data_IF_978503196298
#
_entry.id   IF_978503196298
#
_cell.length_a   1.000
_cell.length_b   1.000
_cell.length_c   1.000
_cell.angle_alpha   90.00
_cell.angle_beta   90.00
_cell.angle_gamma   90.00
#
_symmetry.space_group_name_H-M   'P 1'
#
loop_
_entity.id
_entity.type
_entity.pdbx_description
1 polymer ?
#
# COMPACT_ATOMS: atom_id res chain seq x y z
N UNK A 1 -37.13 0.96 -7.81
CA UNK A 1 -35.56 0.81 -7.75
C UNK A 1 -34.84 1.61 -8.94
N UNK A 2 -34.77 3.32 -9.27
CA UNK A 2 -33.61 3.03 -10.83
C UNK A 2 -32.45 2.62 -10.11
N UNK A 3 -32.06 2.02 -11.09
CA UNK A 3 -30.23 1.88 -11.26
C UNK A 3 -29.17 2.63 -11.09
N UNK A 4 -28.90 2.13 -10.00
CA UNK A 4 -27.92 3.60 -9.42
C UNK A 4 -27.10 3.41 -10.57
N UNK A 5 -26.50 2.29 -11.35
CA UNK A 5 -25.18 2.44 -12.62
C UNK A 5 -25.48 3.35 -13.88
N UNK A 6 -26.96 3.56 -14.02
CA UNK A 6 -27.47 4.19 -14.85
C UNK A 6 -27.27 6.22 -14.87
N UNK A 7 -27.31 6.49 -12.97
CA UNK A 7 -26.85 7.89 -12.46
C UNK A 7 -25.73 7.83 -12.81
N UNK A 8 -24.70 6.86 -12.39
CA UNK A 8 -22.82 6.87 -12.59
C UNK A 8 -22.57 6.64 -13.85
N UNK A 9 -23.59 6.23 -14.59
CA UNK A 9 -23.01 6.09 -16.24
C UNK A 9 -23.42 6.99 -16.94
N UNK A 10 -24.32 8.19 -16.33
CA UNK A 10 -24.99 9.88 -17.17
C UNK A 10 -23.81 10.57 -16.23
N UNK A 11 -23.57 10.09 -15.21
CA UNK A 11 -22.28 11.68 -14.48
C UNK A 11 -21.25 10.90 -15.01
N UNK A 12 -20.52 10.00 -15.86
CA UNK A 12 -19.68 10.11 -16.64
C UNK A 12 -18.75 11.19 -17.24
N UNK A 13 -19.84 11.90 -17.42
CA UNK A 13 -19.42 13.32 -18.01
C UNK A 13 -19.44 14.51 -17.38
N UNK A 14 -18.52 14.26 -16.33
CA UNK A 14 -18.48 15.26 -15.02
C UNK A 14 -16.61 15.32 -16.11
N UNK A 15 -16.88 16.94 -16.56
CA UNK A 15 -15.61 17.55 -17.02
C UNK A 15 -14.57 17.13 -16.26
N UNK A 16 -13.51 16.95 -16.35
CA UNK A 16 -11.96 17.20 -15.99
C UNK A 16 -11.85 18.23 -15.54
N UNK A 17 -11.66 19.00 -14.29
CA UNK A 17 -11.48 20.38 -13.93
C UNK A 17 -10.36 20.58 -13.27
N UNK A 18 -9.26 22.35 -13.28
CA UNK A 18 -8.39 22.42 -12.63
C UNK A 18 -8.57 22.05 -10.92
N UNK A 19 -9.84 21.96 -10.83
CA UNK A 19 -9.93 21.70 -9.31
C UNK A 19 -9.40 19.92 -8.95
N UNK A 20 -10.13 19.25 -9.82
CA UNK A 20 -9.86 17.97 -9.96
C UNK A 20 -8.14 17.84 -10.00
N UNK A 21 -7.33 18.35 -11.08
CA UNK A 21 -6.44 18.19 -10.90
C UNK A 21 -5.29 18.50 -10.03
N UNK A 22 -5.98 19.38 -8.94
CA UNK A 22 -5.35 19.99 -7.84
C UNK A 22 -5.95 18.34 -6.82
N UNK A 23 -6.64 18.51 -6.93
CA UNK A 23 -7.01 16.88 -5.73
C UNK A 23 -6.23 16.10 -5.77
N UNK A 24 -6.27 15.67 -7.45
CA UNK A 24 -5.22 14.22 -7.93
C UNK A 24 -4.01 14.50 -6.98
N UNK A 25 -3.78 15.65 -7.14
CA UNK A 25 -1.93 16.17 -6.79
C UNK A 25 -1.93 16.07 -5.66
N UNK A 26 -2.57 16.79 -4.33
CA UNK A 26 -2.69 17.08 -3.55
C UNK A 26 -3.22 14.94 -2.67
N UNK A 27 -3.96 14.66 -3.44
CA UNK A 27 -4.09 12.91 -2.72
C UNK A 27 -2.55 12.09 -3.04
N UNK A 28 -1.72 12.71 -4.14
CA UNK A 28 -0.92 11.91 -4.57
C UNK A 28 0.54 12.12 -3.45
N UNK A 29 0.54 13.32 -3.05
CA UNK A 29 1.38 13.74 -2.10
C UNK A 29 1.33 12.83 -1.05
N UNK A 30 0.11 11.98 -0.25
CA UNK A 30 0.04 11.40 0.60
C UNK A 30 0.73 10.15 0.85
N UNK A 31 0.40 9.04 -0.69
CA UNK A 31 1.18 8.12 -0.64
C UNK A 31 2.81 8.26 -1.12
N UNK A 32 2.64 9.38 -1.40
CA UNK A 32 4.61 9.49 -1.83
C UNK A 32 5.19 9.54 -0.68
N UNK A 33 4.33 10.57 0.44
CA UNK A 33 5.44 10.95 2.15
C UNK A 33 5.31 9.56 2.49
N UNK A 34 4.19 8.85 2.58
CA UNK A 34 4.41 7.79 3.36
C UNK A 34 5.28 6.66 2.53
N UNK A 35 5.81 6.61 1.36
CA UNK A 35 7.07 5.71 0.95
C UNK A 35 8.01 6.67 1.34
N UNK A 36 8.61 7.98 1.29
CA UNK A 36 9.54 8.41 1.75
C UNK A 36 10.05 8.79 3.46
N UNK A 37 8.64 8.48 4.28
CA UNK A 37 8.79 8.11 5.85
C UNK A 37 9.02 6.94 5.60
N UNK A 38 9.06 5.78 4.90
CA UNK A 38 9.36 4.67 5.11
C UNK A 38 10.86 4.48 4.91
N UNK A 39 11.38 4.74 3.74
CA UNK A 39 13.04 4.98 3.32
C UNK A 39 13.35 5.03 4.49
N UNK A 40 13.41 6.96 4.73
CA UNK A 40 14.19 7.91 5.79
C UNK A 40 14.23 6.94 7.17
N UNK A 41 13.41 6.28 7.74
CA UNK A 41 13.77 5.92 9.05
C UNK A 41 14.61 4.94 8.71
N UNK A 42 15.11 4.22 7.84
CA UNK A 42 15.59 3.40 7.75
C UNK A 42 17.17 3.30 7.18
N UNK A 43 17.22 5.08 6.32
CA UNK A 43 18.26 4.85 5.43
C UNK A 43 19.82 5.25 6.31
N UNK A 44 19.40 6.05 7.40
CA UNK A 44 20.37 6.41 7.97
C UNK A 44 20.60 5.51 9.32
N UNK A 45 19.73 4.88 10.01
CA UNK A 45 19.55 4.02 11.13
C UNK A 45 20.63 3.09 11.01
N UNK A 46 21.93 3.48 10.91
CA UNK A 46 23.50 2.26 11.09
C UNK A 46 22.79 0.80 12.13
N UNK A 47 22.36 1.14 13.27
CA UNK A 47 22.34 0.11 13.62
C UNK A 47 21.21 -1.14 12.85
N UNK A 48 19.84 -0.11 12.64
CA UNK A 48 19.28 -1.23 11.70
C UNK A 48 19.41 -2.12 10.46
N UNK A 49 20.29 -1.18 10.03
CA UNK A 49 21.27 -1.82 8.62
C UNK A 49 22.16 -2.91 8.92
N UNK A 50 22.76 -3.01 10.27
CA UNK A 50 23.90 -4.05 10.55
C UNK A 50 23.38 -4.99 10.93
N UNK A 51 21.86 -5.07 11.55
CA UNK A 51 21.21 -5.95 12.09
C UNK A 51 20.53 -6.62 10.85
N UNK A 52 19.73 -5.71 9.59
CA UNK A 52 19.11 -6.36 8.89
C UNK A 52 20.05 -7.37 7.78
N UNK A 53 21.50 -6.40 7.46
CA UNK A 53 22.34 -7.20 6.41
C UNK A 53 23.40 -8.11 7.45
N UNK A 54 23.33 -8.55 8.85
CA UNK A 54 24.28 -9.22 9.44
C UNK A 54 23.67 -10.61 9.73
N UNK A 55 22.69 -10.11 10.47
CA UNK A 55 21.53 -11.38 11.03
C UNK A 55 20.81 -11.97 11.01
N UNK A 56 19.88 -11.01 9.74
CA UNK A 56 18.61 -11.77 9.35
C UNK A 56 19.07 -12.39 8.22
N UNK A 57 18.45 -13.25 8.21
CA UNK A 57 18.35 -14.38 6.95
C UNK A 57 17.46 -13.89 6.06
N UNK A 58 17.65 -13.61 4.91
CA UNK A 58 16.57 -13.77 3.61
C UNK A 58 16.82 -14.66 2.52
N UNK A 59 15.94 -15.24 1.68
CA UNK A 59 15.70 -16.04 1.34
C UNK A 59 16.85 -15.72 -0.31
N UNK A 60 17.19 -17.03 -1.01
CA UNK A 60 18.32 -16.63 -1.83
C UNK A 60 17.74 -16.08 -3.12
N UNK A 61 16.30 -15.82 -3.13
CA UNK A 61 15.79 -15.33 -4.23
C UNK A 61 15.19 -13.67 -3.93
N UNK A 62 15.37 -13.08 -3.26
CA UNK A 62 15.08 -11.90 -2.04
C UNK A 62 16.29 -11.06 -2.95
N UNK A 63 15.30 -9.56 -3.39
CA UNK A 63 16.44 -8.82 -3.25
C UNK A 63 17.66 -8.64 -2.53
N UNK A 64 18.50 -7.90 -2.45
CA UNK A 64 19.35 -7.62 -1.06
C UNK A 64 19.70 -6.01 -1.09
N UNK A 65 19.75 -5.44 -1.90
CA UNK A 65 19.28 -3.70 -2.07
C UNK A 65 17.94 -3.44 -1.09
N UNK A 66 18.54 -2.42 -0.14
CA UNK A 66 17.38 -1.88 0.57
C UNK A 66 17.02 -0.74 -0.49
N UNK A 67 17.42 0.06 -1.11
CA UNK A 67 17.06 0.77 -2.63
C UNK A 67 16.27 0.20 -3.01
N UNK A 68 16.35 -0.94 -3.48
CA UNK A 68 15.37 -1.67 -4.35
C UNK A 68 14.14 -1.70 -3.78
N UNK A 69 14.17 -2.02 -2.32
CA UNK A 69 12.54 -2.17 -1.88
C UNK A 69 11.84 -0.60 -1.62
N UNK A 70 12.58 0.12 -1.67
CA UNK A 70 12.34 1.91 -1.62
C UNK A 70 11.56 2.22 -2.80
N UNK A 71 12.45 2.16 -3.58
CA UNK A 71 12.16 2.66 -5.34
C UNK A 71 10.91 1.72 -5.54
N UNK A 72 10.91 0.68 -5.19
CA UNK A 72 9.37 -0.39 -5.45
C UNK A 72 7.82 0.39 -4.50
N UNK A 73 8.37 0.65 -3.34
CA UNK A 73 7.05 1.19 -2.37
C UNK A 73 7.10 2.65 -3.34
N UNK A 74 7.92 3.74 -3.52
CA UNK A 74 7.47 4.62 -3.96
C UNK A 74 6.80 4.16 -5.17
N UNK A 75 7.60 3.87 -6.71
CA UNK A 75 6.80 3.27 -7.98
C UNK A 75 5.58 2.73 -7.57
N UNK A 76 4.93 2.07 -6.51
CA UNK A 76 3.61 1.54 -6.48
C UNK A 76 2.83 2.59 -5.85
N UNK A 77 3.16 3.11 -5.11
CA UNK A 77 2.59 3.91 -3.65
C UNK A 77 2.20 5.23 -4.41
N UNK A 78 2.72 5.99 -5.44
CA UNK A 78 2.75 7.27 -5.98
C UNK A 78 1.10 7.10 -6.62
N UNK A 79 1.11 6.13 -7.51
CA UNK A 79 -0.06 5.60 -8.62
C UNK A 79 -1.96 6.11 -7.41
N UNK A 80 -1.24 5.62 -6.62
CA UNK A 80 -2.65 5.00 -5.07
C UNK A 80 -3.24 6.67 -5.19
N UNK A 81 -2.66 7.90 -5.05
CA UNK A 81 -3.49 8.99 -4.88
C UNK A 81 -4.32 9.23 -5.66
N UNK A 82 -3.70 9.51 -7.21
CA UNK A 82 -4.67 9.74 -8.29
C UNK A 82 -6.08 8.63 -8.29
N UNK A 83 -5.69 7.69 -7.85
CA UNK A 83 -6.87 6.28 -8.04
C UNK A 83 -7.32 6.69 -6.68
N UNK A 84 -6.97 7.20 -5.55
CA UNK A 84 -8.07 7.33 -4.33
C UNK A 84 -8.96 8.10 -4.67
N UNK A 85 -8.52 9.26 -5.74
CA UNK A 85 -9.27 10.47 -5.80
C UNK A 85 -10.32 10.21 -6.92
N UNK A 86 -10.05 9.55 -8.09
CA UNK A 86 -10.93 8.93 -8.70
C UNK A 86 -11.68 8.57 -8.32
N UNK A 87 -11.68 7.45 -7.41
CA UNK A 87 -12.86 6.50 -6.17
C UNK A 87 -13.66 7.84 -5.52
N UNK A 88 -12.76 8.81 -4.74
CA UNK A 88 -13.24 9.85 -4.10
C UNK A 88 -14.88 10.50 -5.40
N UNK A 89 -14.07 11.05 -6.44
CA UNK A 89 -14.90 11.44 -7.67
C UNK A 89 -16.03 10.59 -7.93
N UNK A 90 -15.77 9.74 -8.15
CA UNK A 90 -16.22 8.64 -9.16
C UNK A 90 -17.72 7.68 -8.38
N UNK A 91 -17.03 8.17 -7.10
CA UNK A 91 -17.70 7.00 -6.17
C UNK A 91 -18.98 8.30 -5.37
N UNK A 92 -18.95 9.46 -5.76
CA UNK A 92 -20.05 10.10 -5.08
C UNK A 92 -19.20 10.69 -3.17
N UNK A 93 -17.82 10.92 -3.40
CA UNK A 93 -17.42 10.89 -1.71
C UNK A 93 -17.71 10.30 -0.76
N UNK A 94 -17.75 11.07 0.48
CA UNK A 94 -17.48 10.27 1.56
C UNK A 94 -19.20 9.85 1.67
N UNK A 95 -20.05 10.60 1.40
CA UNK A 95 -21.48 9.98 1.51
C UNK A 95 -22.36 9.10 1.03
N UNK A 96 -21.31 8.61 0.32
CA UNK A 96 -21.71 6.57 -0.16
C UNK A 96 -20.60 5.97 0.82
N UNK A 97 -21.24 4.96 1.17
CA UNK A 97 -20.84 3.57 1.97
C UNK A 97 -19.85 3.02 1.05
N UNK A 98 -19.98 2.74 0.04
CA UNK A 98 -18.82 1.78 -0.73
C UNK A 98 -17.50 2.12 -0.80
N UNK A 99 -17.47 3.90 -1.57
CA UNK A 99 -16.89 4.53 -0.94
C UNK A 99 -16.12 5.18 -0.06
N UNK A 100 -16.70 5.24 1.38
CA UNK A 100 -16.04 5.20 2.62
C UNK A 100 -15.01 3.50 2.69
N UNK A 101 -15.88 2.94 2.58
CA UNK A 101 -15.42 1.34 2.93
C UNK A 101 -13.78 1.27 1.86
N UNK A 102 -14.07 1.95 0.96
CA UNK A 102 -12.58 1.47 -0.07
C UNK A 102 -11.99 2.28 0.50
N UNK A 103 -12.19 3.70 0.81
CA UNK A 103 -11.09 4.49 0.79
C UNK A 103 -10.72 4.18 2.32
N UNK A 104 -11.69 3.67 3.19
CA UNK A 104 -10.84 3.16 4.57
C UNK A 104 -10.06 2.11 4.43
N UNK A 105 -10.60 0.64 3.66
CA UNK A 105 -9.21 0.05 3.32
C UNK A 105 -8.10 0.36 2.56
N UNK A 106 -7.75 1.37 1.78
CA UNK A 106 -6.57 2.24 0.86
C UNK A 106 -6.35 2.65 2.35
N UNK A 107 -6.99 3.68 3.19
CA UNK A 107 -6.03 4.19 4.49
C UNK A 107 -5.27 3.01 5.29
N UNK A 108 -6.17 2.10 5.65
CA UNK A 108 -5.75 1.30 6.54
C UNK A 108 -5.03 0.53 6.26
N UNK A 109 -4.25 0.24 4.72
CA UNK A 109 -3.26 -0.05 4.11
C UNK A 109 -2.01 0.41 4.41
N UNK A 110 -2.37 1.92 4.20
CA UNK A 110 -1.11 2.53 4.33
C UNK A 110 -0.50 2.62 5.71
N UNK A 111 -1.71 2.94 6.75
CA UNK A 111 -1.19 2.83 8.28
C UNK A 111 -0.69 1.72 8.74
N UNK A 112 -0.79 0.39 8.38
CA UNK A 112 0.03 -0.69 8.26
C UNK A 112 0.89 -1.01 7.85
N UNK A 113 1.33 -0.24 6.55
CA UNK A 113 2.46 0.09 5.80
C UNK A 113 3.69 1.30 7.09
N UNK A 114 3.06 1.90 7.45
CA UNK A 114 3.90 2.95 8.28
C UNK A 114 3.79 2.09 9.75
N UNK A 115 3.09 1.46 10.59
CA UNK A 115 3.30 0.40 11.33
C UNK A 115 4.36 -0.74 11.52
N UNK A 116 4.80 -0.78 10.05
CA UNK A 116 5.87 -1.60 9.76
C UNK A 116 7.06 -1.33 10.45
N UNK A 117 6.99 0.23 10.35
CA UNK A 117 8.58 0.65 10.88
C UNK A 117 8.87 0.36 11.91
N UNK A 118 8.32 0.43 13.16
CA UNK A 118 8.53 0.50 14.49
C UNK A 118 8.62 -1.17 14.88
N UNK A 119 7.75 -2.03 14.29
CA UNK A 119 8.07 -3.27 14.28
C UNK A 119 9.05 -3.89 14.04
N UNK A 120 9.95 -3.34 13.21
CA UNK A 120 10.92 -4.18 12.28
C UNK A 120 12.32 -3.15 13.19
N UNK A 121 12.05 -2.37 13.51
CA UNK A 121 13.09 -1.45 14.69
C UNK A 121 12.79 -2.09 15.74
N UNK A 122 12.19 -2.77 16.64
CA UNK A 122 11.71 -3.57 17.19
C UNK A 122 12.32 -5.39 17.28
N UNK A 123 12.79 -5.46 15.62
CA UNK A 123 13.27 -6.82 15.26
C UNK A 123 12.59 -7.96 15.71
N UNK A 124 10.98 -7.69 15.36
CA UNK A 124 9.81 -8.75 15.84
C UNK A 124 9.85 -9.19 14.13
N UNK A 125 10.22 -10.17 13.63
CA UNK A 125 10.13 -10.67 12.29
C UNK A 125 8.79 -11.57 12.21
N UNK A 126 8.09 -11.94 13.28
CA UNK A 126 6.58 -12.34 13.17
C UNK A 126 5.98 -11.65 13.14
N UNK A 127 5.61 -10.61 14.13
CA UNK A 127 4.59 -9.02 13.84
C UNK A 127 5.33 -8.54 12.69
N UNK A 128 6.02 -8.27 12.08
CA UNK A 128 6.26 -7.57 10.65
C UNK A 128 5.71 -8.75 9.66
N UNK A 129 5.85 -9.90 9.70
CA UNK A 129 5.09 -10.99 8.50
C UNK A 129 3.44 -10.75 8.96
N UNK A 130 2.74 -10.60 10.02
CA UNK A 130 1.49 -10.52 10.13
C UNK A 130 0.83 -9.30 9.85
N UNK A 131 1.69 -8.15 10.08
CA UNK A 131 1.21 -6.75 9.34
C UNK A 131 1.56 -6.52 7.86
N UNK A 132 2.61 -7.12 7.50
CA UNK A 132 2.37 -6.96 6.08
C UNK A 132 1.52 -7.84 5.64
N UNK A 133 1.02 -9.16 6.02
CA UNK A 133 -0.22 -9.52 5.47
C UNK A 133 -1.39 -9.04 5.28
N UNK A 134 -1.53 -8.61 6.39
CA UNK A 134 -2.93 -7.66 6.95
C UNK A 134 -2.76 -6.60 6.01
N UNK A 135 -1.66 -6.05 5.75
CA UNK A 135 -1.57 -4.50 4.52
C UNK A 135 -1.37 -5.45 3.74
N UNK A 136 -1.44 -6.17 2.90
CA UNK A 136 -1.89 -7.09 1.92
C UNK A 136 -2.84 -7.37 1.57
N UNK A 137 -3.73 -7.82 2.42
CA UNK A 137 -5.38 -7.82 2.55
C UNK A 137 -6.29 -6.79 2.30
N UNK A 138 -5.86 -6.10 2.97
CA UNK A 138 -6.69 -4.18 2.89
C UNK A 138 -6.13 -3.60 1.43
N UNK A 139 -5.19 -3.99 0.83
CA UNK A 139 -4.82 -3.40 -0.06
C UNK A 139 -5.68 -4.02 -1.30
N UNK A 140 -5.87 -5.51 -1.25
CA UNK A 140 -6.09 -6.51 -2.28
C UNK A 140 -7.88 -6.16 -2.19
N UNK A 141 -7.88 -6.25 -0.69
CA UNK A 141 -9.80 -5.26 -1.03
C UNK A 141 -10.04 -3.64 -1.40
N UNK A 142 -9.23 -2.75 -1.14
CA UNK A 142 -9.07 -1.16 -1.55
C UNK A 142 -8.87 -1.79 -2.97
N UNK A 143 -7.63 -2.42 -3.37
CA UNK A 143 -8.06 -2.90 -5.27
C UNK A 143 -9.22 -3.53 -5.81
N UNK A 144 -9.81 -4.33 -5.17
CA UNK A 144 -11.31 -4.53 -5.42
C UNK A 144 -12.20 -3.88 -5.66
N UNK A 145 -12.69 -3.32 -4.45
CA UNK A 145 -13.67 -2.31 -4.40
C UNK A 145 -13.37 -1.08 -5.23
N UNK A 146 -11.76 -0.24 -5.60
CA UNK A 146 -11.65 0.57 -6.33
C UNK A 146 -12.23 0.38 -7.77
N UNK A 147 -11.98 -1.17 -8.16
CA UNK A 147 -12.21 -1.61 -9.35
C UNK A 147 -14.28 -1.49 -9.61
N UNK A 148 -14.36 -2.18 -8.73
CA UNK A 148 -16.28 -1.53 -8.75
C UNK A 148 -16.61 -0.47 -8.62
N UNK A 149 -15.68 0.47 -8.03
CA UNK A 149 -16.42 1.78 -8.26
C UNK A 149 -15.93 2.88 -9.43
N UNK A 150 -14.76 2.45 -9.74
CA UNK A 150 -13.92 3.35 -11.02
C UNK A 150 -13.38 1.95 -11.45
N UNK A 151 -13.51 1.53 -13.01
CA UNK A 151 -12.10 0.21 -13.39
C UNK A 151 -10.99 0.79 -13.49
N UNK A 152 -10.78 2.77 -13.77
CA UNK A 152 -9.45 2.77 -14.24
C UNK A 152 -8.50 2.61 -12.79
N UNK A 153 -9.15 2.94 -11.78
CA UNK A 153 -8.56 3.78 -10.20
C UNK A 153 -8.05 2.13 -9.90
N UNK A 154 -9.17 1.20 -9.87
CA UNK A 154 -8.81 -0.18 -9.81
C UNK A 154 -7.42 -0.85 -10.83
N UNK A 155 -7.41 -0.57 -11.86
CA UNK A 155 -6.16 -0.93 -12.20
C UNK A 155 -4.63 -0.41 -12.01
N UNK A 156 -4.78 0.94 -11.66
CA UNK A 156 -4.17 2.09 -11.25
C UNK A 156 -3.20 1.29 -9.46
N UNK A 157 -4.28 0.66 -8.86
CA UNK A 157 -4.12 -0.02 -7.55
C UNK A 157 -3.40 -1.56 -8.14
N UNK A 158 -3.84 -2.16 -8.68
CA UNK A 158 -3.06 -3.53 -9.39
C UNK A 158 -1.34 -3.84 -8.61
N UNK A 159 -0.70 -2.84 -9.14
CA UNK A 159 0.42 -2.67 -8.88
C UNK A 159 0.96 -2.97 -7.40
N UNK A 160 0.42 -2.20 -6.34
CA UNK A 160 0.39 -1.48 -5.38
C UNK A 160 -0.40 -3.12 -4.34
N UNK A 161 -1.08 -3.92 -4.88
CA UNK A 161 -1.65 -5.05 -4.53
C UNK A 161 -1.01 -6.06 -4.55
N UNK A 162 0.11 -6.34 -5.93
CA UNK A 162 1.11 -7.33 -6.45
C UNK A 162 2.18 -7.18 -5.18
N UNK A 163 2.57 -5.89 -5.08
CA UNK A 163 3.57 -5.53 -4.45
C UNK A 163 3.82 -5.29 -2.87
N UNK A 164 2.40 -5.55 -1.91
CA UNK A 164 2.06 -5.77 -0.70
C UNK A 164 2.38 -7.57 -0.55
N UNK A 165 1.78 -7.68 -1.75
CA UNK A 165 1.51 -9.57 -1.52
C UNK A 165 2.89 -10.29 -1.77
N UNK A 166 4.09 -9.39 -2.46
CA UNK A 166 5.09 -9.87 -2.52
C UNK A 166 5.87 -9.87 -1.64
N UNK A 167 6.00 -8.23 -0.53
CA UNK A 167 6.14 -8.00 0.36
C UNK A 167 6.04 -9.12 1.66
N UNK A 168 4.39 -9.10 2.17
CA UNK A 168 4.28 -10.15 2.91
C UNK A 168 4.78 -11.67 2.58
N UNK A 169 4.87 -12.32 1.37
CA UNK A 169 5.41 -13.88 1.46
C UNK A 169 6.81 -13.49 1.54
N UNK A 170 7.70 -11.92 1.69
CA UNK A 170 9.00 -12.03 1.86
C UNK A 170 9.36 -12.09 3.41
N UNK A 171 8.48 -11.24 3.94
CA UNK A 171 8.21 -11.18 5.63
C UNK A 171 7.56 -12.61 5.77
N UNK A 172 6.91 -13.21 5.72
CA UNK A 172 6.82 -14.84 5.77
C UNK A 172 7.91 -15.54 5.68
N UNK A 173 9.24 -15.23 4.65
CA UNK A 173 9.84 -16.46 4.22
C UNK A 173 11.23 -16.15 5.26
N UNK A 174 10.87 -14.85 5.80
CA UNK A 174 12.47 -14.13 6.55
C UNK A 174 12.07 -14.77 8.04
N UNK A 175 10.63 -14.51 8.40
CA UNK A 175 10.46 -15.01 9.85
C UNK A 175 10.57 -16.65 9.45
N UNK A 176 10.35 -17.42 9.05
CA UNK A 176 10.31 -18.96 9.18
C UNK A 176 11.96 -18.92 8.78
N UNK A 177 12.74 -18.50 7.61
CA UNK A 177 14.00 -18.73 8.03
C UNK A 177 15.21 -18.80 9.57
N UNK A 178 14.79 -17.06 9.88
CA UNK A 178 15.24 -17.06 10.93
C UNK A 178 14.53 -18.10 12.47
N UNK A 179 13.17 -18.82 12.44
CA UNK A 179 13.10 -19.14 13.69
C UNK A 179 13.66 -20.73 13.07
N UNK A 180 13.62 -21.47 12.36
CA UNK A 180 14.58 -22.58 12.80
C UNK A 180 15.72 -22.45 12.92
N UNK A 181 16.59 -21.43 13.23
CA UNK A 181 17.61 -21.57 13.61
C UNK A 181 17.48 -21.39 15.21
N UNK A 182 16.82 -20.99 15.65
CA UNK A 182 16.44 -20.58 17.28
C UNK A 182 15.90 -22.38 17.62
N UNK A 183 15.19 -23.53 17.00
CA UNK A 183 15.35 -24.59 17.00
C UNK A 183 16.32 -25.39 17.08
N UNK A 184 17.55 -24.50 16.92
CA UNK A 184 18.42 -25.75 16.26
C UNK A 184 19.77 -25.44 17.58
#
# INVERSE_FOLDING_TARGET
MQNWKEYVAKDRTLIWTSEDTRNAFLSTLIPTGVALAGYSAFANDRQFVDWWTVFVKTPKWAPKDLCFYSAMDVLTLSPLGYASYLVYKYGGGFEYTDTRVALGLYGTSLALYLTTIPVVKNKDLTSLWKTSALMHLTALGAAYMFYKIDSEAGFWTIPYALWTGFSAYLAYSIDRENKLIRDM
#
